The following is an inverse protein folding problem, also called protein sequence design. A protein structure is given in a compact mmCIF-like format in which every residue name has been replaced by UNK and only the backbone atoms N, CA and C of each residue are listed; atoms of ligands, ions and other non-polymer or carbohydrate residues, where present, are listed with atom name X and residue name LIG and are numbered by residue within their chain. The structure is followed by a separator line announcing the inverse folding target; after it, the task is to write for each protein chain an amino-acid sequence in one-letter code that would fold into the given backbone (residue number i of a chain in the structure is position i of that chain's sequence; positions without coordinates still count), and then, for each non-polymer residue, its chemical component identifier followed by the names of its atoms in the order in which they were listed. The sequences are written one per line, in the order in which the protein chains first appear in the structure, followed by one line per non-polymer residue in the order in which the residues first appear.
data_IF_866441117328
#
_entry.id   IF_866441117328
#
_cell.length_a   1.000
_cell.length_b   1.000
_cell.length_c   1.000
_cell.angle_alpha   90.00
_cell.angle_beta   90.00
_cell.angle_gamma   90.00
#
_symmetry.space_group_name_H-M   'P 1'
#
loop_
_entity.id
_entity.type
_entity.pdbx_description
1 polymer ?
#
# COMPACT_ATOMS: atom_id res chain seq x y z
N UNK A 1 12.59 -1.06 22.79
CA UNK A 1 12.45 -1.64 21.74
C UNK A 1 12.71 -0.48 20.72
N UNK A 2 13.68 -0.90 20.10
CA UNK A 2 14.36 -0.29 19.06
C UNK A 2 13.12 -0.71 17.57
N UNK A 3 12.38 0.42 17.45
CA UNK A 3 11.84 0.21 15.98
C UNK A 3 12.84 0.40 15.01
N UNK A 4 14.28 -0.93 14.93
CA UNK A 4 14.92 -0.77 13.77
C UNK A 4 14.88 -1.10 12.66
N UNK A 5 15.45 -0.71 11.50
CA UNK A 5 14.97 -0.98 10.16
C UNK A 5 15.07 -2.09 9.61
N UNK A 6 15.87 -2.97 10.20
CA UNK A 6 16.13 -4.37 10.04
C UNK A 6 14.09 -4.39 10.59
N UNK A 7 13.85 -4.49 11.28
CA UNK A 7 12.61 -5.29 11.70
C UNK A 7 11.55 -4.65 10.86
N UNK A 8 11.46 -3.84 9.84
CA UNK A 8 10.76 -3.47 8.48
C UNK A 8 10.55 -4.46 7.60
N UNK A 9 12.17 -4.96 7.46
CA UNK A 9 11.82 -6.05 6.40
C UNK A 9 11.74 -7.78 6.33
N UNK A 10 11.49 -7.81 8.01
CA UNK A 10 11.16 -9.28 8.50
C UNK A 10 10.16 -9.41 8.34
N UNK A 11 8.91 -9.30 6.71
CA UNK A 11 7.81 -9.12 6.48
C UNK A 11 7.27 -10.94 7.21
N UNK A 12 7.83 -12.36 7.08
CA UNK A 12 7.25 -13.25 7.32
C UNK A 12 7.19 -13.26 8.63
N UNK A 13 8.16 -12.32 9.58
CA UNK A 13 8.35 -12.54 11.52
C UNK A 13 6.89 -11.83 11.58
N UNK A 14 5.89 -12.66 11.63
CA UNK A 14 4.90 -12.24 12.00
C UNK A 14 4.02 -13.64 13.09
N UNK A 15 3.63 -13.76 14.15
CA UNK A 15 2.69 -14.78 14.79
C UNK A 15 2.08 -15.73 13.82
N UNK A 16 1.55 -15.16 12.61
CA UNK A 16 1.06 -15.99 11.81
C UNK A 16 2.20 -16.37 10.60
N UNK A 17 2.93 -16.50 9.88
CA UNK A 17 4.00 -16.52 9.50
C UNK A 17 3.63 -17.69 7.87
N UNK A 18 3.15 -18.32 8.46
CA UNK A 18 2.77 -19.77 7.27
C UNK A 18 1.77 -18.46 6.03
N UNK A 19 0.31 -18.37 6.95
CA UNK A 19 -0.82 -17.03 6.30
C UNK A 19 -0.02 -15.89 5.82
N UNK A 20 0.70 -14.96 5.81
CA UNK A 20 1.62 -13.94 5.38
C UNK A 20 2.43 -14.55 4.35
N UNK A 21 2.63 -16.16 4.49
CA UNK A 21 3.99 -16.42 3.06
C UNK A 21 2.64 -17.31 1.69
N UNK A 22 1.98 -18.11 2.30
CA UNK A 22 1.13 -17.87 1.38
C UNK A 22 0.31 -16.76 0.75
N UNK A 23 -0.25 -15.61 1.36
CA UNK A 23 -0.36 -14.14 1.04
C UNK A 23 0.69 -13.64 -0.08
N UNK A 24 1.62 -13.63 0.74
CA UNK A 24 2.26 -12.98 -0.16
C UNK A 24 2.87 -13.85 -1.76
N UNK A 25 3.16 -15.05 -1.65
CA UNK A 25 2.90 -16.15 -2.60
C UNK A 25 1.88 -15.93 -3.92
N UNK A 26 0.51 -15.74 -3.52
CA UNK A 26 -0.24 -15.57 -3.62
C UNK A 26 -0.76 -13.88 -4.79
N UNK A 27 -0.52 -13.56 -3.96
CA UNK A 27 -0.12 -11.86 -4.79
C UNK A 27 0.81 -11.85 -5.72
N UNK A 28 2.33 -12.17 -5.36
CA UNK A 28 3.47 -12.33 -6.31
C UNK A 28 2.64 -13.01 -7.70
N UNK A 29 2.20 -14.45 -7.53
CA UNK A 29 1.93 -15.36 -8.44
C UNK A 29 0.74 -14.58 -9.62
N UNK A 30 -0.42 -14.01 -8.53
CA UNK A 30 -1.27 -13.05 -9.53
C UNK A 30 -0.75 -12.18 -10.68
N UNK A 31 0.17 -10.85 -9.79
CA UNK A 31 0.97 -10.00 -10.60
C UNK A 31 1.59 -10.35 -11.49
N UNK A 32 2.11 -11.74 -11.67
CA UNK A 32 3.19 -12.67 -12.52
C UNK A 32 2.08 -13.36 -13.85
N UNK A 33 0.93 -13.99 -13.26
CA UNK A 33 -0.22 -14.01 -14.25
C UNK A 33 -0.49 -13.46 -15.33
N UNK A 34 -0.93 -12.30 -15.00
CA UNK A 34 -1.43 -11.02 -15.63
C UNK A 34 -0.54 -10.43 -16.66
N UNK A 35 0.58 -10.51 -16.53
CA UNK A 35 2.36 -9.97 -16.94
C UNK A 35 2.39 -11.01 -18.31
N UNK A 36 2.23 -12.08 -17.49
CA UNK A 36 2.92 -13.98 -18.38
C UNK A 36 1.52 -14.58 -19.14
N UNK A 37 0.15 -14.08 -19.19
CA UNK A 37 -1.08 -14.55 -19.67
C UNK A 37 -1.80 -13.10 -19.24
N UNK A 38 -1.40 -12.26 -20.54
CA UNK A 38 -2.55 -11.10 -20.37
C UNK A 38 -4.16 -11.30 -21.00
N UNK A 39 -4.89 -10.92 -20.46
CA UNK A 39 -6.15 -11.15 -20.81
C UNK A 39 -6.43 -9.62 -21.60
N UNK A 40 -6.79 -9.38 -23.20
CA UNK A 40 -6.90 -8.63 -23.99
C UNK A 40 -5.96 -7.94 -24.34
N UNK A 41 -5.59 -6.90 -25.03
CA UNK A 41 -4.59 -6.81 -25.87
C UNK A 41 -3.61 -5.97 -25.46
N UNK A 42 -2.13 -6.05 -25.37
CA UNK A 42 -0.67 -5.68 -25.10
C UNK A 42 -0.60 -4.40 -25.83
N UNK A 43 -0.74 -3.93 -27.35
CA UNK A 43 -0.70 -3.61 -28.24
C UNK A 43 -1.10 -2.21 -28.18
N UNK A 44 -0.13 -1.38 -28.11
CA UNK A 44 -1.13 -0.04 -27.64
C UNK A 44 -0.19 1.05 -28.84
N UNK A 45 0.77 0.33 -29.72
CA UNK A 45 1.26 1.22 -30.18
C UNK A 45 0.76 2.08 -31.51
N UNK A 46 -0.78 2.15 -31.69
CA UNK A 46 -1.69 2.99 -31.81
C UNK A 46 -1.50 4.11 -31.15
N UNK A 47 -1.87 3.99 -29.36
CA UNK A 47 -2.02 4.88 -29.17
C UNK A 47 -0.67 5.87 -28.33
N UNK A 48 0.13 5.16 -28.58
CA UNK A 48 1.71 6.12 -28.81
C UNK A 48 1.48 7.21 -29.94
N UNK A 49 1.51 5.72 -30.84
CA UNK A 49 1.48 7.26 -32.09
C UNK A 49 0.98 8.33 -32.03
N UNK A 50 -0.41 8.31 -31.60
CA UNK A 50 -1.93 8.83 -31.51
C UNK A 50 -1.44 10.16 -30.65
N UNK A 51 -0.16 9.62 -29.57
CA UNK A 51 0.10 10.81 -28.47
C UNK A 51 1.24 10.83 -28.71
N UNK A 52 1.94 10.99 -29.92
CA UNK A 52 3.27 11.95 -30.07
C UNK A 52 2.75 12.54 -31.36
N UNK A 53 1.63 12.51 -32.14
CA UNK A 53 1.21 13.40 -33.09
C UNK A 53 0.44 14.83 -32.40
N UNK A 54 0.20 14.16 -31.25
CA UNK A 54 -0.50 15.39 -30.50
C UNK A 54 0.88 16.66 -29.95
N UNK A 55 1.87 15.66 -29.23
CA UNK A 55 2.84 16.65 -28.96
C UNK A 55 3.51 17.04 -29.83
N UNK A 56 3.94 16.60 -31.86
CA UNK A 56 4.05 17.58 -32.20
C UNK A 56 3.45 18.73 -33.09
N UNK A 57 1.72 18.03 -32.72
CA UNK A 57 0.53 19.64 -32.97
C UNK A 57 -0.08 19.30 -32.08
N UNK A 58 0.01 20.16 -31.07
CA UNK A 58 -0.45 20.80 -30.30
C UNK A 58 -2.15 21.18 -30.74
N UNK A 59 -2.45 21.63 -31.88
CA UNK A 59 -3.63 22.34 -32.58
C UNK A 59 -4.53 21.34 -33.07
N UNK A 60 -4.25 19.89 -33.72
CA UNK A 60 -4.88 18.53 -33.49
C UNK A 60 -5.87 18.68 -32.43
N UNK A 61 -4.92 18.70 -31.09
CA UNK A 61 -6.19 18.65 -29.85
C UNK A 61 -7.18 19.13 -29.74
N UNK A 62 -7.26 20.56 -30.18
CA UNK A 62 -8.22 21.29 -30.12
C UNK A 62 -9.82 20.84 -31.27
N UNK A 63 -9.44 20.09 -31.98
CA UNK A 63 -10.22 19.44 -33.19
C UNK A 63 -10.39 17.82 -32.65
N UNK A 64 -10.23 17.27 -32.20
CA UNK A 64 -10.11 15.92 -31.78
C UNK A 64 -11.65 15.86 -30.44
N UNK A 65 -11.77 14.81 -30.34
CA UNK A 65 -13.08 14.20 -29.79
C UNK A 65 -12.85 12.74 -29.26
N UNK A 66 -13.43 12.39 -27.80
CA UNK A 66 -12.72 11.31 -27.27
C UNK A 66 -12.86 10.25 -27.98
N UNK A 67 -13.86 9.56 -28.75
CA UNK A 67 -14.01 8.78 -30.11
C UNK A 67 -12.43 8.62 -30.73
N UNK A 68 -11.48 9.73 -31.08
CA UNK A 68 -10.66 9.85 -31.79
C UNK A 68 -9.63 9.23 -31.21
N UNK A 69 -9.90 8.24 -29.65
CA UNK A 69 -8.54 7.82 -28.99
C UNK A 69 -8.58 6.52 -29.54
N UNK A 70 -7.69 6.38 -29.95
CA UNK A 70 -7.81 4.84 -30.87
C UNK A 70 -6.98 3.80 -29.87
N UNK A 71 -7.91 3.65 -28.44
CA UNK A 71 -7.57 2.58 -27.71
C UNK A 71 -8.90 1.67 -27.95
N UNK A 72 -8.36 -0.18 -28.06
CA UNK A 72 -9.31 -0.87 -28.67
C UNK A 72 -9.89 -1.33 -27.04
N UNK A 73 -11.10 -2.11 -27.28
CA UNK A 73 -11.84 -2.83 -26.23
C UNK A 73 -11.26 -3.85 -25.62
N UNK A 74 -9.79 -4.31 -26.57
CA UNK A 74 -8.98 -5.33 -25.99
C UNK A 74 -7.88 -4.84 -24.92
N UNK A 75 -7.21 -3.42 -24.99
CA UNK A 75 -6.63 -2.63 -24.47
C UNK A 75 -7.15 -2.22 -23.37
N UNK A 76 -8.46 -1.83 -23.14
CA UNK A 76 -9.84 -1.56 -22.10
C UNK A 76 -9.70 -2.71 -21.29
N UNK A 77 -9.50 -3.71 -21.83
CA UNK A 77 -9.72 -5.38 -20.95
C UNK A 77 -8.39 -5.56 -20.13
N UNK A 78 -7.34 -5.27 -21.15
CA UNK A 78 -5.99 -5.64 -20.24
C UNK A 78 -5.88 -4.59 -19.23
N UNK A 79 -5.85 -3.40 -19.24
CA UNK A 79 -5.92 -1.95 -18.76
C UNK A 79 -6.34 -2.39 -17.25
N UNK A 80 -7.86 -2.53 -17.48
CA UNK A 80 -8.64 -2.97 -16.07
C UNK A 80 -8.23 -4.65 -15.42
N UNK A 81 -7.19 -5.24 -16.50
CA UNK A 81 -6.79 -6.55 -15.78
C UNK A 81 -5.60 -6.52 -14.93
N UNK A 82 -4.93 -4.92 -15.12
CA UNK A 82 -3.99 -4.66 -14.03
C UNK A 82 -4.58 -4.07 -13.10
N UNK A 83 -5.22 -2.97 -13.36
CA UNK A 83 -6.33 -2.49 -12.54
C UNK A 83 -6.36 -3.23 -11.38
N UNK A 84 -7.36 -4.56 -11.58
CA UNK A 84 -7.62 -5.32 -10.74
C UNK A 84 -7.11 -5.79 -9.92
N UNK A 85 -5.95 -6.19 -10.30
CA UNK A 85 -4.43 -7.12 -10.25
C UNK A 85 -3.96 -6.01 -8.58
N UNK A 86 -3.95 -4.67 -9.58
CA UNK A 86 -2.95 -3.82 -7.99
C UNK A 86 -4.13 -3.09 -7.36
N UNK A 87 -5.99 -3.40 -6.99
CA UNK A 87 -6.77 -3.80 -6.56
C UNK A 87 -6.50 -5.06 -5.72
N UNK A 88 -6.43 -5.79 -6.06
CA UNK A 88 -6.07 -7.18 -5.07
C UNK A 88 -5.12 -7.06 -4.04
N UNK A 89 -3.84 -6.26 -4.68
CA UNK A 89 -2.72 -6.12 -3.66
C UNK A 89 -2.89 -5.43 -2.77
N UNK A 90 -3.62 -4.31 -2.59
CA UNK A 90 -3.99 -3.00 -1.46
C UNK A 90 -4.84 -4.25 -0.95
N UNK A 91 -5.74 -4.93 -1.33
CA UNK A 91 -6.33 -5.67 -0.47
C UNK A 91 -5.26 -6.81 0.52
N UNK A 92 -4.98 -7.12 -0.27
CA UNK A 92 -3.38 -7.85 0.27
C UNK A 92 -2.78 -7.36 1.44
N UNK A 93 -2.51 -6.25 0.86
CA UNK A 93 -2.25 -5.05 2.19
C UNK A 93 -2.89 -5.04 3.07
N UNK A 94 -4.27 -4.97 2.90
CA UNK A 94 -5.38 -4.61 4.57
C UNK A 94 -4.99 -6.23 4.74
N UNK A 95 -5.09 -7.02 4.86
CA UNK A 95 -4.74 -8.26 5.36
C UNK A 95 -4.03 -8.59 5.96
N UNK A 96 -2.55 -7.89 5.31
CA UNK A 96 -1.52 -8.31 6.29
C UNK A 96 -1.55 -7.71 7.54
N UNK A 97 -1.99 -6.24 7.22
CA UNK A 97 -1.90 -5.32 8.55
C UNK A 97 -2.92 -5.74 9.06
N UNK A 98 -4.02 -6.41 8.76
CA UNK A 98 -4.90 -6.88 10.11
C UNK A 98 -5.04 -7.97 10.99
N UNK A 99 -3.96 -9.16 9.85
CA UNK A 99 -3.58 -10.30 10.78
C UNK A 99 -1.95 -9.91 11.50
N UNK A 100 -1.40 -8.45 11.09
CA UNK A 100 0.14 -8.49 12.30
C UNK A 100 -0.73 -7.78 13.22
N UNK A 101 -1.65 -6.74 13.48
CA UNK A 101 -2.44 -6.26 14.46
C UNK A 101 -2.98 -7.37 15.54
N UNK A 102 -3.55 -8.02 15.12
CA UNK A 102 -4.26 -9.27 15.78
C UNK A 102 -3.29 -9.86 16.00
N UNK A 103 -2.10 -10.18 15.60
CA UNK A 103 -1.00 -10.94 16.41
C UNK A 103 -0.37 -10.00 17.24
N UNK A 104 -0.09 -8.83 17.46
CA UNK A 104 0.14 -8.20 18.04
C UNK A 104 -0.52 -7.87 19.65
N UNK A 105 -1.60 -7.65 19.07
CA UNK A 105 -2.74 -7.65 20.41
C UNK A 105 -3.01 -9.23 21.54
N UNK A 106 -2.62 -10.19 20.55
CA UNK A 106 -2.94 -11.30 21.03
C UNK A 106 -1.92 -11.45 22.09
N UNK A 107 -0.81 -11.05 22.46
CA UNK A 107 0.04 -10.78 23.47
C UNK A 107 0.20 -9.40 24.44
N UNK A 108 -0.83 -8.79 24.37
CA UNK A 108 -1.37 -7.45 25.08
C UNK A 108 -2.14 -7.55 26.42
N UNK A 109 -1.87 -7.45 27.06
CA UNK A 109 -3.19 -7.44 28.15
C UNK A 109 -3.93 -6.13 27.85
N UNK A 110 -3.38 -5.36 28.07
CA UNK A 110 -4.28 -3.87 28.13
C UNK A 110 -5.16 -3.50 26.39
N UNK A 111 -5.19 -4.56 25.40
CA UNK A 111 -5.26 -4.46 24.41
C UNK A 111 -5.95 -5.76 23.31
N UNK A 112 -7.42 -6.36 24.08
CA UNK A 112 -7.67 -7.41 23.40
C UNK A 112 -7.59 -7.93 21.73
N UNK A 113 -7.30 -8.67 20.95
CA UNK A 113 -7.52 -8.69 20.05
C UNK A 113 -8.53 -8.67 18.80
N UNK A 114 -9.00 -8.06 17.81
CA UNK A 114 -10.53 -7.89 17.40
C UNK A 114 -11.02 -9.05 16.95
N UNK A 115 -11.89 -9.51 17.23
CA UNK A 115 -12.85 -10.68 16.45
C UNK A 115 -12.80 -10.71 14.85
N UNK A 116 -12.11 -12.41 14.35
CA UNK A 116 -12.03 -12.64 12.71
C UNK A 116 -13.40 -11.68 12.13
N UNK A 117 -14.65 -12.21 12.35
CA UNK A 117 -15.62 -11.58 11.83
C UNK A 117 -15.48 -10.09 11.28
N UNK A 118 -15.59 -9.33 12.75
CA UNK A 118 -15.24 -7.95 12.49
C UNK A 118 -14.19 -7.30 11.99
N UNK A 119 -13.07 -7.74 11.78
CA UNK A 119 -11.72 -7.76 11.23
C UNK A 119 -12.04 -7.49 9.81
N UNK A 120 -12.74 -8.90 9.37
CA UNK A 120 -12.85 -9.04 7.72
C UNK A 120 -14.30 -7.81 7.31
N UNK A 121 -15.11 -7.81 7.65
CA UNK A 121 -16.12 -6.53 7.85
C UNK A 121 -14.87 -5.30 7.74
N UNK A 122 -14.43 -4.92 8.32
CA UNK A 122 -13.59 -3.12 8.20
C UNK A 122 -12.74 -3.84 7.15
N UNK A 123 -11.99 -4.96 6.96
CA UNK A 123 -11.18 -4.76 5.77
C UNK A 123 -11.95 -4.60 3.83
N UNK A 124 -13.81 -5.09 4.44
CA UNK A 124 -13.95 -4.40 2.91
C UNK A 124 -14.73 -3.38 3.51
N UNK A 125 -14.76 -2.89 4.48
CA UNK A 125 -15.59 -1.21 4.55
C UNK A 125 -13.88 -0.52 3.64
N UNK A 126 -12.75 -0.84 4.13
CA UNK A 126 -11.35 -0.18 3.77
C UNK A 126 -11.30 -0.60 2.32
N UNK A 127 -11.57 -1.40 1.44
CA UNK A 127 -11.46 -1.84 0.24
C UNK A 127 -12.57 -0.94 -0.65
N UNK A 128 -13.84 -0.56 0.01
CA UNK A 128 -15.03 -0.11 -0.44
C UNK A 128 -14.59 1.30 -1.24
N UNK A 129 -13.82 2.06 0.47
CA UNK A 129 -13.77 3.66 0.53
C UNK A 129 -12.33 3.67 -0.11
N UNK A 130 -11.57 2.65 -0.17
CA UNK A 130 -10.68 2.95 -1.31
C UNK A 130 -10.47 2.83 -2.83
N UNK A 131 -11.13 2.03 -3.08
CA UNK A 131 -12.32 2.24 -4.49
C UNK A 131 -12.76 3.24 -4.74
N UNK A 132 -13.70 3.92 -4.08
CA UNK A 132 -13.97 5.46 -4.02
C UNK A 132 -13.34 6.28 -4.21
N UNK A 133 -11.99 6.62 -3.28
CA UNK A 133 -11.25 7.58 -2.62
C UNK A 133 -10.03 7.85 -3.87
N UNK A 134 -10.07 6.60 -4.51
CA UNK A 134 -8.15 6.39 -5.03
C UNK A 134 -8.49 7.54 -6.56
N UNK A 135 -9.86 7.14 -7.19
CA UNK A 135 -9.64 7.64 -8.35
C UNK A 135 -9.43 9.40 -8.16
N UNK A 136 -10.51 9.98 -6.99
CA UNK A 136 -10.29 11.41 -7.28
C UNK A 136 -9.11 12.02 -6.35
N UNK A 137 -8.44 11.01 -5.66
CA UNK A 137 -6.90 11.22 -4.82
C UNK A 137 -6.18 11.07 -5.68
N UNK A 138 -5.51 10.21 -6.95
CA UNK A 138 -4.66 10.03 -7.89
C UNK A 138 -4.89 11.93 -8.57
N UNK A 139 -5.89 12.41 -9.31
CA UNK A 139 -6.02 13.44 -9.48
C UNK A 139 -5.78 14.62 -8.77
N UNK A 140 -6.03 14.80 -7.79
CA UNK A 140 -5.57 15.70 -6.52
C UNK A 140 -4.02 15.66 -6.47
N UNK A 141 -3.49 14.20 -6.20
CA UNK A 141 -2.51 14.07 -6.16
C UNK A 141 -1.05 14.56 -7.47
N UNK A 142 -1.65 15.06 -8.47
CA UNK A 142 -0.79 15.97 -9.49
C UNK A 142 -0.66 16.79 -8.94
N UNK A 143 -1.63 17.49 -8.76
CA UNK A 143 -1.72 18.81 -8.44
C UNK A 143 -1.27 19.53 -7.21
N UNK A 144 -0.95 18.61 -5.95
CA UNK A 144 -0.81 18.94 -4.43
C UNK A 144 0.64 18.25 -3.86
N UNK A 145 1.36 17.53 -4.96
CA UNK A 145 2.67 17.00 -4.62
C UNK A 145 3.65 17.24 -3.28
N UNK A 146 3.40 18.21 -2.74
CA UNK A 146 3.77 19.52 -1.69
C UNK A 146 3.39 18.80 -0.58
N UNK A 147 1.68 19.01 -0.87
CA UNK A 147 1.01 18.62 0.72
C UNK A 147 1.25 17.05 0.56
N UNK A 148 1.54 16.19 -0.82
CA UNK A 148 1.28 15.11 -0.18
C UNK A 148 2.14 14.53 0.63
N UNK A 149 3.63 15.14 0.22
CA UNK A 149 5.13 14.68 0.94
C UNK A 149 5.16 15.26 2.38
N UNK A 150 4.19 16.41 2.74
CA UNK A 150 3.87 16.48 4.20
C UNK A 150 3.16 15.20 4.73
N UNK A 151 1.70 14.58 4.61
CA UNK A 151 0.95 13.84 4.69
C UNK A 151 1.37 12.50 5.04
N UNK A 152 2.69 12.23 3.70
CA UNK A 152 2.52 10.85 3.33
C UNK A 152 2.90 9.89 4.53
N UNK A 153 3.44 10.19 5.60
CA UNK A 153 4.16 9.65 6.26
C UNK A 153 2.65 9.15 7.37
N UNK A 154 1.30 9.75 7.55
CA UNK A 154 0.49 9.68 8.16
C UNK A 154 -0.42 9.07 7.39
N UNK A 155 -0.60 8.68 5.72
CA UNK A 155 -1.94 8.49 5.21
C UNK A 155 -1.34 6.62 4.89
N UNK A 156 -0.16 5.94 5.01
CA UNK A 156 -0.35 4.63 5.24
C UNK A 156 -0.53 4.13 6.83
N UNK A 157 -0.99 4.86 8.11
CA UNK A 157 -1.02 4.50 9.67
C UNK A 157 -2.67 4.24 9.34
N UNK A 158 -3.23 4.67 8.72
CA UNK A 158 -4.76 4.84 8.43
C UNK A 158 -5.51 3.56 8.89
N UNK A 159 -4.85 2.52 7.84
CA UNK A 159 -5.35 1.06 7.81
C UNK A 159 -4.74 0.47 8.89
N UNK A 160 -3.89 1.07 9.89
CA UNK A 160 -3.67 -0.12 11.00
C UNK A 160 -4.36 0.95 11.97
N UNK A 161 -5.02 1.97 12.13
CA UNK A 161 -5.47 2.26 12.89
C UNK A 161 -7.11 2.07 12.82
N UNK A 162 -7.47 2.20 11.62
CA UNK A 162 -8.94 1.47 11.60
C UNK A 162 -9.13 0.04 11.81
N UNK A 163 -7.92 -0.71 11.62
CA UNK A 163 -8.09 -2.44 11.57
C UNK A 163 -7.66 -2.40 12.82
N UNK A 164 -7.40 -1.79 13.91
CA UNK A 164 -7.12 -1.70 15.46
C UNK A 164 -8.44 -1.58 16.14
N UNK A 165 -9.56 -0.75 15.66
CA UNK A 165 -10.93 -1.22 15.65
C UNK A 165 -10.78 -0.15 17.44
N UNK A 166 -10.07 0.34 18.10
CA UNK A 166 -10.29 1.27 18.98
C UNK A 166 -11.23 2.56 18.84
N UNK A 167 -11.53 2.59 19.75
CA UNK A 167 -12.53 4.06 20.38
C UNK A 167 -12.78 5.32 19.09
N UNK A 168 -13.35 4.62 17.64
CA UNK A 168 -13.64 5.25 16.58
C UNK A 168 -12.21 5.22 15.79
N UNK A 169 -12.02 5.28 14.32
CA UNK A 169 -11.33 5.32 13.66
C UNK A 169 -10.76 6.91 13.99
N UNK A 170 -11.28 8.20 13.89
CA UNK A 170 -11.02 9.49 14.16
C UNK A 170 -10.19 9.60 15.53
N UNK A 171 -10.34 9.05 16.22
CA UNK A 171 -10.16 9.18 17.95
C UNK A 171 -8.72 8.32 17.67
N UNK A 172 -8.50 6.92 17.18
CA UNK A 172 -7.80 6.31 17.00
C UNK A 172 -6.61 6.50 16.33
N UNK A 173 -6.81 7.38 14.96
CA UNK A 173 -5.96 8.28 14.00
C UNK A 173 -5.31 9.87 14.59
N UNK A 174 -6.23 10.52 15.64
CA UNK A 174 -5.65 11.20 15.90
C UNK A 174 -4.96 11.60 17.20
N UNK A 175 -5.18 10.25 17.93
CA UNK A 175 -4.14 9.77 19.03
C UNK A 175 -2.80 9.25 18.64
N UNK A 176 -3.27 8.07 17.47
CA UNK A 176 -1.62 8.20 16.77
C UNK A 176 -0.77 8.99 16.21
N UNK A 177 -1.85 10.29 15.51
CA UNK A 177 -0.87 11.54 15.11
C UNK A 177 -0.04 12.25 16.26
N UNK A 178 -0.92 12.49 17.33
CA UNK A 178 -0.12 13.10 18.54
C UNK A 178 0.79 12.68 19.07
N UNK A 179 0.49 11.23 19.09
CA UNK A 179 1.40 10.34 19.70
C UNK A 179 2.59 10.07 18.99
N UNK A 180 2.82 10.56 17.90
CA UNK A 180 3.85 10.19 17.12
C UNK A 180 4.68 11.48 15.90
N UNK A 181 3.68 12.61 16.83
CA UNK A 181 4.46 14.41 15.89
C UNK A 181 6.04 14.29 15.96
N UNK A 182 6.35 13.96 16.99
CA UNK A 182 7.96 13.58 17.35
C UNK A 182 8.92 13.17 16.72
N UNK A 183 7.82 11.82 16.08
CA UNK A 183 8.93 11.20 15.36
C UNK A 183 8.75 11.41 13.85
N UNK A 184 8.44 12.57 13.57
CA UNK A 184 7.73 12.42 12.13
C UNK A 184 8.88 12.71 10.86
N UNK A 185 10.17 12.80 11.34
CA UNK A 185 11.30 12.90 10.69
C UNK A 185 11.59 11.35 10.34
N UNK A 186 11.68 10.91 11.44
CA UNK A 186 12.13 9.31 11.91
C UNK A 186 11.75 8.37 10.58
N UNK A 187 9.73 8.40 11.03
CA UNK A 187 8.86 8.33 9.63
C UNK A 187 9.39 8.52 8.42
N UNK A 188 9.52 9.95 8.57
CA UNK A 188 9.81 10.26 6.62
C UNK A 188 10.94 8.91 6.46
N UNK A 189 12.35 9.31 7.09
CA UNK A 189 13.61 8.37 6.80
C UNK A 189 13.08 7.20 6.45
N UNK A 190 12.09 6.45 7.47
CA UNK A 190 12.01 5.26 7.31
C UNK A 190 11.51 4.58 6.38
N UNK A 191 10.15 5.50 5.89
CA UNK A 191 9.44 5.36 4.29
C UNK A 191 10.76 5.57 3.02
N UNK A 192 11.36 6.44 3.11
CA UNK A 192 12.60 7.16 2.13
C UNK A 192 13.25 6.27 1.92
N UNK A 193 13.86 4.88 2.80
CA UNK A 193 14.28 4.07 2.31
C UNK A 193 14.43 2.88 2.25
N UNK A 194 12.93 2.17 2.87
CA UNK A 194 11.93 1.48 1.82
C UNK A 194 12.11 1.71 0.25
N UNK A 195 11.02 3.22 -0.03
CA UNK A 195 11.16 3.63 -1.48
C UNK A 195 12.58 3.79 -2.00
N UNK A 196 13.68 4.16 -1.20
CA UNK A 196 14.98 4.15 -2.35
C UNK A 196 15.25 2.96 -2.45
N UNK A 197 15.20 1.59 -1.80
CA UNK A 197 15.43 0.24 -1.95
C UNK A 197 14.44 -0.30 -3.09
N UNK A 198 13.47 0.34 -2.80
CA UNK A 198 12.48 -0.08 -4.18
C UNK A 198 12.93 0.13 -5.31
N UNK A 199 12.95 1.78 -5.46
CA UNK A 199 13.66 1.96 -6.81
C UNK A 199 14.70 1.59 -7.40
N UNK A 200 15.59 1.36 -6.00
CA UNK A 200 17.32 0.61 -6.58
C UNK A 200 17.02 -0.61 -7.29
N UNK A 201 16.58 -1.48 -6.29
CA UNK A 201 15.51 -3.43 -6.98
C UNK A 201 14.72 -3.09 -8.09
N UNK A 202 14.25 -2.08 -8.66
CA UNK A 202 13.48 -2.01 -9.78
C UNK A 202 14.49 -1.51 -10.59
N UNK A 203 15.24 -0.49 -10.36
CA UNK A 203 16.24 -0.37 -11.59
C UNK A 203 17.06 -1.42 -11.94
N UNK A 204 17.75 -2.65 -10.74
CA UNK A 204 18.21 -3.79 -11.25
C UNK A 204 17.40 -4.86 -12.25
N UNK A 205 16.38 -4.41 -11.75
CA UNK A 205 15.10 -5.66 -12.48
C UNK A 205 15.13 -5.38 -14.09
N UNK A 206 15.42 -3.85 -14.22
CA UNK A 206 15.09 -3.12 -15.97
C UNK A 206 16.69 -3.98 -16.38
N UNK A 207 17.69 -3.39 -15.70
CA UNK A 207 19.04 -4.20 -16.49
C UNK A 207 18.29 -5.73 -16.47
N UNK A 208 18.41 -5.99 -15.95
CA UNK A 208 18.12 -7.98 -15.73
C UNK A 208 16.96 -8.03 -17.11
N UNK A 209 15.95 -6.94 -16.75
CA UNK A 209 15.15 -8.19 -18.28
C UNK A 209 15.60 -7.44 -19.30
N UNK A 210 16.39 -6.24 -19.45
CA UNK A 210 16.96 -6.10 -21.07
C UNK A 210 17.83 -7.45 -21.68
N UNK A 211 18.07 -8.23 -20.94
CA UNK A 211 18.98 -9.42 -21.07
C UNK A 211 17.95 -10.62 -20.88
N UNK A 212 16.57 -10.54 -19.98
CA UNK A 212 16.20 -11.73 -19.78
C UNK A 212 14.82 -11.08 -18.88
N UNK A 213 13.50 -11.28 -20.47
CA UNK A 213 12.50 -10.29 -19.74
C UNK A 213 11.64 -11.58 -18.96
N UNK A 214 11.40 -12.84 -18.85
CA UNK A 214 10.49 -13.62 -17.90
C UNK A 214 10.93 -13.34 -16.72
N UNK A 215 12.36 -13.27 -16.03
CA UNK A 215 13.60 -12.75 -15.09
C UNK A 215 13.06 -11.74 -14.39
N UNK A 216 12.45 -10.31 -15.05
CA UNK A 216 12.28 -9.25 -14.97
C UNK A 216 10.50 -8.94 -14.23
N UNK A 217 9.44 -9.51 -14.84
CA UNK A 217 8.36 -10.10 -14.73
C UNK A 217 8.47 -10.60 -13.26
N UNK A 218 9.03 -11.66 -13.22
CA UNK A 218 9.29 -12.24 -11.94
C UNK A 218 9.61 -11.65 -10.66
N UNK A 219 10.92 -10.77 -10.84
CA UNK A 219 11.76 -9.87 -9.98
C UNK A 219 10.65 -8.36 -10.06
N UNK A 220 10.27 -7.89 -10.79
CA UNK A 220 9.43 -6.99 -10.71
C UNK A 220 8.04 -6.95 -9.70
N UNK A 221 7.08 -8.25 -9.95
CA UNK A 221 6.26 -8.71 -9.09
C UNK A 221 6.60 -8.98 -8.09
N UNK A 222 7.94 -9.57 -7.62
CA UNK A 222 8.27 -9.82 -6.24
C UNK A 222 8.74 -8.34 -5.59
N UNK A 223 8.98 -7.48 -5.54
CA UNK A 223 10.13 -6.36 -5.58
C UNK A 223 8.81 -5.46 -5.01
N UNK A 224 7.72 -5.16 -5.75
CA UNK A 224 6.11 -4.24 -5.59
C UNK A 224 5.15 -5.24 -4.18
N UNK A 225 5.40 -6.42 -4.49
CA UNK A 225 4.75 -6.90 -3.47
C UNK A 225 5.32 -6.71 -1.89
N UNK A 226 6.78 -7.53 -1.87
CA UNK A 226 7.59 -7.07 -0.70
C UNK A 226 7.39 -5.78 -0.31
N UNK A 227 7.81 -4.43 -1.16
CA UNK A 227 7.88 -3.27 -0.98
C UNK A 227 6.44 -2.67 -0.20
N UNK A 228 5.23 -3.63 -0.73
CA UNK A 228 4.06 -2.97 -0.24
C UNK A 228 3.89 -3.35 0.84
N UNK A 229 4.53 -4.80 1.24
CA UNK A 229 4.54 -5.72 2.93
C UNK A 229 5.46 -5.04 4.35
N UNK A 230 6.29 -4.61 3.50
CA UNK A 230 7.09 -3.35 4.22
C UNK A 230 6.28 -2.39 4.77
N UNK A 231 5.72 -1.58 3.60
CA UNK A 231 5.16 -0.27 4.18
C UNK A 231 3.88 -0.70 4.74
N UNK A 232 3.49 -1.81 5.02
CA UNK A 232 2.03 -2.51 5.71
C UNK A 232 3.13 -2.95 6.77
N UNK A 233 4.05 -3.84 7.08
CA UNK A 233 4.47 -3.98 8.35
C UNK A 233 4.85 -2.40 9.42
N UNK A 234 5.57 -1.55 8.57
CA UNK A 234 6.03 -0.54 8.84
C UNK A 234 4.35 0.18 9.58
N UNK A 235 3.83 0.09 8.92
CA UNK A 235 2.25 1.14 9.30
C UNK A 235 2.65 0.48 10.91
N UNK A 236 2.02 -0.47 10.72
CA UNK A 236 1.92 -1.43 12.23
C UNK A 236 2.85 -1.28 13.11
N UNK A 237 4.40 -0.98 13.05
CA UNK A 237 5.41 -1.07 14.10
C UNK A 237 4.78 0.23 14.67
N UNK A 238 4.87 1.03 13.97
CA UNK A 238 4.58 2.70 14.47
C UNK A 238 3.44 2.85 14.86
N UNK A 239 2.19 2.33 14.75
CA UNK A 239 0.56 1.95 15.44
C UNK A 239 1.01 0.62 16.74
N UNK A 240 1.85 0.49 16.68
CA UNK A 240 2.69 -0.88 18.22
C UNK A 240 3.34 0.59 18.88
N UNK A 241 3.75 1.54 18.63
CA UNK A 241 4.61 2.47 19.32
C UNK A 241 3.91 3.26 20.29
N UNK A 242 2.63 3.63 19.26
CA UNK A 242 1.78 4.56 19.81
C UNK A 242 0.95 3.41 21.17
N UNK A 243 0.48 2.17 20.99
CA UNK A 243 0.24 1.34 22.35
C UNK A 243 0.96 1.67 23.66
N UNK A 244 2.76 1.53 22.96
CA UNK A 244 3.95 1.49 24.31
C UNK A 244 4.26 3.57 24.92
N UNK A 245 3.35 4.12 23.86
CA UNK A 245 3.46 5.30 24.81
C UNK A 245 2.54 6.08 25.49
N UNK A 246 3.17 6.78 27.08
CA UNK A 246 1.75 7.08 27.93
C UNK A 246 1.23 7.93 27.52
N UNK A 247 0.27 8.85 27.49
CA UNK A 247 -0.94 9.56 26.81
C UNK A 247 0.00 10.89 28.31
N UNK A 248 0.91 12.01 27.35
CA UNK A 248 0.56 13.09 27.79
C UNK A 248 -0.25 14.48 28.63
N UNK A 249 -0.48 13.76 29.76
CA UNK A 249 -1.22 14.58 30.29
C UNK A 249 -2.35 13.81 31.22
N UNK A 250 -2.39 12.59 31.13
CA UNK A 250 -2.80 10.98 32.36
C UNK A 250 -1.54 11.35 32.93
N UNK A 251 -1.75 11.32 34.59
CA UNK A 251 -1.15 10.64 35.28
C UNK A 251 -0.56 9.19 35.16
N UNK A 252 -0.08 8.24 36.48
CA UNK A 252 -0.29 7.26 36.16
C UNK A 252 -2.09 6.75 36.43
N UNK A 253 -1.79 5.66 35.34
CA UNK A 253 -3.38 5.19 35.09
C UNK A 253 -2.72 3.87 36.36
N UNK A 254 -3.78 4.43 37.42
CA UNK A 254 -3.64 3.77 38.45
C UNK A 254 -4.21 2.23 38.20
N UNK A 255 -3.70 0.72 38.28
CA UNK A 255 -4.78 -0.34 37.80
C UNK A 255 -5.89 -0.08 38.32
N UNK A 256 -6.95 -0.64 37.81
CA UNK A 256 -8.19 -0.40 38.21
C UNK A 256 -8.28 -2.22 38.79
N UNK A 257 -8.01 -1.89 40.22
CA UNK A 257 -8.50 -2.59 41.43
C UNK A 257 -10.09 -2.84 40.87
N UNK A 258 -10.46 -4.35 40.23
CA UNK A 258 -11.49 -4.87 40.62
C UNK A 258 -11.53 -6.59 39.24
#
# INVERSE_FOLDING_TARGET
MNNTIEEIFKIDKIGKGIAVKILFAFLVMLRIAVNVFPIGSTDFDSLYSYANKLLEDPSIAQTMTLADIPISRGNLIYLASILLTEFICICGYYIYVGIMIRAMRAGDDKYKPISLSRLAGRIVILMAVTCVLFFPMSIILLYLFLFFIIIFPWLFMFPACYLSGDSGFFVSFAEVFRKNKGYYFVNVRNLAIIMMLSLFLQMISVIIGKVYEPVFVVLDSFIFVFTMFCIARYSCLIYRRMLLLPVRGKGPVEPLNR
#
